data_IF_367643993224
#
_entry.id   IF_367643993224
#
_cell.length_a   1.000
_cell.length_b   1.000
_cell.length_c   1.000
_cell.angle_alpha   90.00
_cell.angle_beta   90.00
_cell.angle_gamma   90.00
#
_symmetry.space_group_name_H-M   'P 1'
#
loop_
_entity.id
_entity.type
_entity.pdbx_description
1 polymer ?
#
# COMPACT_ATOMS: atom_id res chain seq x y z
N UNK A 1 3.13 -14.35 -17.08
CA UNK A 1 3.22 -13.53 -15.95
C UNK A 1 3.04 -12.01 -15.63
N UNK A 2 1.52 -12.19 -15.00
CA UNK A 2 1.29 -10.52 -14.43
C UNK A 2 2.45 -9.59 -13.76
N UNK A 3 2.32 -8.82 -14.01
CA UNK A 3 2.96 -7.27 -12.91
C UNK A 3 1.95 -7.14 -12.58
N UNK A 4 2.44 -6.50 -11.33
CA UNK A 4 1.60 -5.97 -10.32
C UNK A 4 2.28 -5.01 -10.26
N UNK A 5 1.64 -3.56 -9.91
CA UNK A 5 2.19 -2.32 -9.84
C UNK A 5 2.12 -2.40 -8.01
N UNK A 6 2.81 -2.01 -7.14
CA UNK A 6 3.06 -1.86 -5.80
C UNK A 6 3.10 -0.30 -4.87
N UNK A 7 2.82 -0.24 -3.85
CA UNK A 7 3.42 0.81 -3.31
C UNK A 7 4.10 0.77 -2.18
N UNK A 8 5.24 1.75 -1.87
CA UNK A 8 5.64 1.91 -0.36
C UNK A 8 6.04 3.24 0.23
N UNK A 9 6.65 3.49 0.96
CA UNK A 9 7.27 4.63 1.30
C UNK A 9 8.70 4.29 2.01
N UNK A 10 9.30 5.53 0.89
CA UNK A 10 10.82 5.68 1.17
C UNK A 10 11.16 6.84 2.08
N UNK A 11 11.99 6.93 2.92
CA UNK A 11 12.25 7.88 3.64
C UNK A 11 14.05 8.03 3.19
N UNK A 12 14.54 9.15 3.45
CA UNK A 12 16.04 9.05 3.17
C UNK A 12 16.47 9.89 4.45
N UNK A 13 17.32 8.96 5.23
CA UNK A 13 18.34 9.30 6.23
C UNK A 13 19.79 9.77 5.78
N UNK A 14 20.44 11.10 5.50
CA UNK A 14 21.29 11.43 5.49
C UNK A 14 21.73 10.71 3.52
N UNK A 15 22.43 9.88 3.36
CA UNK A 15 22.40 9.07 2.01
C UNK A 15 21.70 7.71 1.78
N UNK A 16 21.14 7.51 2.62
CA UNK A 16 20.98 5.80 3.11
C UNK A 16 19.03 5.70 2.45
N UNK A 17 18.66 5.17 1.52
CA UNK A 17 17.57 5.09 1.94
C UNK A 17 16.47 3.85 2.71
N UNK A 18 15.52 4.54 3.39
CA UNK A 18 15.16 3.77 4.45
C UNK A 18 13.14 3.09 3.81
N UNK A 19 13.26 2.08 3.75
CA UNK A 19 11.33 1.94 3.73
C UNK A 19 10.83 1.60 4.78
N UNK A 20 9.62 1.99 4.54
CA UNK A 20 8.89 1.88 5.51
C UNK A 20 7.87 0.04 5.78
N UNK A 21 8.62 -0.45 6.88
CA UNK A 21 8.07 -1.84 7.26
C UNK A 21 7.09 -2.04 8.04
N UNK A 22 6.20 -2.58 8.30
CA UNK A 22 5.11 -3.19 8.91
C UNK A 22 5.66 -4.19 10.00
N UNK A 23 5.97 -4.06 11.02
CA UNK A 23 6.52 -5.44 12.21
C UNK A 23 5.10 -5.51 13.19
N UNK A 24 4.57 -6.71 13.24
CA UNK A 24 2.97 -7.07 13.79
C UNK A 24 3.76 -6.98 15.14
N UNK A 25 2.93 -6.19 15.60
CA UNK A 25 2.73 -5.79 17.73
C UNK A 25 3.67 -4.75 17.89
N UNK A 26 3.99 -3.79 16.52
CA UNK A 26 5.21 -2.95 17.47
C UNK A 26 4.32 -1.55 16.12
N UNK A 27 4.06 -1.98 14.79
CA UNK A 27 3.44 -0.92 13.97
C UNK A 27 4.63 -0.71 12.92
N UNK A 28 4.14 0.74 12.38
CA UNK A 28 4.83 1.34 11.11
C UNK A 28 6.75 1.00 12.02
N UNK A 29 7.31 0.94 10.88
CA UNK A 29 8.99 1.45 11.04
C UNK A 29 10.00 1.32 10.20
N UNK A 30 10.75 2.16 9.92
CA UNK A 30 11.97 2.58 8.85
C UNK A 30 13.14 0.99 9.41
N UNK A 31 12.85 0.24 8.20
CA UNK A 31 13.85 -0.61 7.71
C UNK A 31 15.17 0.07 6.83
N UNK A 32 16.22 -0.48 6.43
CA UNK A 32 16.88 -0.31 5.03
C UNK A 32 16.70 -1.37 4.29
N UNK A 33 16.15 -2.53 4.71
CA UNK A 33 15.96 -3.71 4.21
C UNK A 33 14.96 -3.92 3.48
N UNK A 34 15.00 -3.65 1.62
CA UNK A 34 13.77 -3.68 0.91
C UNK A 34 12.84 -4.52 0.69
N UNK A 35 13.71 -5.77 1.39
CA UNK A 35 12.72 -7.32 0.78
C UNK A 35 11.76 -6.71 2.35
N UNK A 36 11.83 -6.40 3.67
CA UNK A 36 11.24 -6.40 4.53
C UNK A 36 10.33 -5.25 4.39
N UNK A 37 10.36 -3.76 3.42
CA UNK A 37 9.64 -3.58 3.38
C UNK A 37 7.91 -3.51 3.12
N UNK A 38 6.74 -2.67 3.46
CA UNK A 38 5.73 -3.42 3.39
C UNK A 38 4.83 -2.43 1.75
N UNK A 39 4.30 -3.42 1.43
CA UNK A 39 4.00 -3.55 0.30
C UNK A 39 2.14 -3.08 0.14
N UNK A 40 1.91 -1.75 -0.02
CA UNK A 40 0.24 -1.35 -0.38
C UNK A 40 0.30 -1.52 -1.77
N UNK A 41 -1.08 -2.05 -1.47
CA UNK A 41 -2.18 -1.72 -2.78
C UNK A 41 -2.91 -0.87 -3.46
N UNK A 42 -2.71 0.00 -2.55
CA UNK A 42 -3.12 1.15 -2.97
C UNK A 42 -2.54 2.81 -2.50
N UNK A 43 -2.62 3.29 -3.35
CA UNK A 43 -1.79 4.56 -3.61
C UNK A 43 -1.68 5.71 -2.64
N UNK A 44 -3.00 5.88 -2.13
CA UNK A 44 -3.61 6.74 -1.16
C UNK A 44 -3.72 6.43 0.18
N UNK A 45 -3.64 5.06 0.56
CA UNK A 45 -3.16 4.40 1.88
C UNK A 45 -1.40 4.85 2.21
N UNK A 46 -0.24 4.59 0.94
CA UNK A 46 0.96 4.72 1.20
C UNK A 46 0.87 6.10 1.49
N UNK A 47 0.61 7.38 0.80
CA UNK A 47 0.16 8.61 1.01
C UNK A 47 0.21 9.06 2.31
N UNK A 48 -0.84 8.59 2.56
CA UNK A 48 -1.22 8.87 4.43
C UNK A 48 -0.13 8.15 5.65
N UNK A 49 0.48 7.22 5.15
CA UNK A 49 1.33 6.93 5.84
C UNK A 49 2.75 7.47 5.73
N UNK A 50 3.14 7.99 4.00
CA UNK A 50 3.99 8.89 3.74
C UNK A 50 4.21 10.15 4.59
N UNK A 51 2.79 10.72 4.79
CA UNK A 51 2.67 12.40 4.94
C UNK A 51 2.69 12.17 6.78
N UNK A 52 2.52 10.84 7.57
CA UNK A 52 2.13 10.82 9.21
C UNK A 52 3.85 10.15 9.42
N UNK A 53 4.42 9.78 8.75
CA UNK A 53 5.83 9.08 9.21
C UNK A 53 7.09 9.64 8.61
N UNK A 54 6.70 11.03 7.68
CA UNK A 54 7.68 11.70 7.03
C UNK A 54 8.11 11.23 5.60
N UNK A 55 7.73 10.49 4.96
CA UNK A 55 8.18 10.26 4.21
C UNK A 55 7.57 10.32 2.55
N UNK A 56 8.31 9.94 1.85
CA UNK A 56 7.82 9.98 0.34
C UNK A 56 7.35 8.39 -0.61
N UNK A 57 6.30 8.75 -0.89
CA UNK A 57 5.63 7.00 -2.23
C UNK A 57 6.70 7.30 -2.99
N UNK A 58 6.80 5.67 -3.04
CA UNK A 58 7.58 5.21 -4.95
C UNK A 58 6.65 4.10 -5.22
N UNK A 59 6.86 3.86 -6.21
CA UNK A 59 6.19 3.20 -6.96
C UNK A 59 7.08 2.18 -7.68
N UNK A 60 6.71 0.85 -7.52
CA UNK A 60 7.21 -0.35 -8.28
C UNK A 60 6.37 -1.25 -8.77
N UNK A 61 7.16 -1.70 -9.66
CA UNK A 61 6.82 -2.77 -10.39
C UNK A 61 7.47 -4.47 -10.11
N UNK A 62 6.37 -5.54 -9.50
CA UNK A 62 6.90 -6.78 -9.27
C UNK A 62 6.03 -7.73 -10.11
N UNK A 63 6.45 -9.75 -10.01
CA UNK A 63 5.58 -10.61 -10.55
C UNK A 63 4.71 -10.82 -9.76
N UNK A 64 3.48 -10.86 -10.26
CA UNK A 64 2.13 -11.45 -9.48
C UNK A 64 2.53 -12.61 -8.20
N UNK A 65 2.76 -12.50 -7.00
CA UNK A 65 2.81 -13.93 -6.04
C UNK A 65 1.19 -13.99 -6.10
N UNK A 66 0.84 -15.61 -5.72
CA UNK A 66 -0.74 -16.18 -5.44
C UNK A 66 -1.42 -15.36 -4.88
N UNK A 67 -0.80 -14.95 -3.68
CA UNK A 67 -1.63 -14.07 -2.84
C UNK A 67 -1.95 -12.61 -2.97
N UNK A 68 -1.85 -12.08 -4.09
CA UNK A 68 -2.17 -11.00 -4.70
C UNK A 68 -3.28 -11.12 -5.52
N UNK A 69 -3.66 -12.50 -5.96
CA UNK A 69 -5.04 -12.99 -6.72
C UNK A 69 -6.42 -12.46 -5.66
N UNK A 70 -5.75 -13.02 -4.11
CA UNK A 70 -7.41 -12.44 -2.77
C UNK A 70 -7.38 -11.10 -2.81
N UNK A 71 -6.53 -10.59 -2.99
CA UNK A 71 -6.81 -8.89 -2.72
C UNK A 71 -7.63 -8.25 -3.87
N UNK A 72 -7.73 -8.51 -4.92
CA UNK A 72 -8.44 -8.10 -6.44
C UNK A 72 -9.65 -9.08 -5.64
N UNK A 73 -9.90 -9.95 -5.41
CA UNK A 73 -11.38 -10.40 -4.94
C UNK A 73 -11.86 -9.83 -3.41
N UNK A 74 -10.84 -9.17 -2.61
CA UNK A 74 -11.81 -9.08 -1.26
C UNK A 74 -12.23 -7.48 -0.67
N UNK A 75 -11.62 -6.17 -1.85
CA UNK A 75 -11.70 -4.75 -1.38
C UNK A 75 -12.99 -4.34 -2.26
N UNK A 76 -12.92 -4.88 -3.29
CA UNK A 76 -13.78 -4.19 -4.93
C UNK A 76 -15.03 -4.76 -4.70
N UNK A 77 -15.69 -5.43 -3.73
CA UNK A 77 -16.93 -5.65 -4.21
C UNK A 77 -17.92 -5.37 -3.34
N UNK A 78 -17.42 -5.00 -2.11
CA UNK A 78 -18.54 -3.90 -1.33
C UNK A 78 -18.51 -2.37 -1.62
N UNK A 79 -17.58 -1.86 -2.04
CA UNK A 79 -17.56 -0.59 -2.08
C UNK A 79 -18.43 0.08 -3.58
N UNK A 80 -18.70 -0.98 -4.27
CA UNK A 80 -19.19 0.25 -5.07
C UNK A 80 -21.18 -0.59 -4.67
N UNK A 81 -21.89 -0.98 -3.99
CA UNK A 81 -23.22 -0.97 -3.78
C UNK A 81 -23.86 -0.23 -2.98
N UNK A 82 -22.98 0.71 -2.52
CA UNK A 82 -23.35 1.81 -1.38
C UNK A 82 -24.32 2.61 -2.18
N UNK A 83 -23.40 3.26 -3.48
CA UNK A 83 -23.48 4.69 -3.85
C UNK A 83 -24.72 4.46 -4.68
N UNK A 84 -25.39 3.76 -5.26
CA UNK A 84 -26.23 3.62 -6.06
C UNK A 84 -27.64 3.96 -5.59
N UNK A 85 -28.14 3.62 -3.89
CA UNK A 85 -29.30 3.52 -3.11
C UNK A 85 -29.65 4.95 -2.77
N UNK A 86 -29.35 6.02 -3.04
CA UNK A 86 -29.83 6.76 -2.90
C UNK A 86 -30.25 8.28 -3.69
N UNK A 87 -30.27 8.03 -5.11
CA UNK A 87 -30.59 8.70 -5.72
C UNK A 87 -32.25 7.99 -6.44
N UNK A 88 -32.63 7.12 -5.93
CA UNK A 88 -34.45 7.01 -6.22
C UNK A 88 -35.43 7.21 -4.88
N UNK A 89 -35.34 8.15 -4.29
CA UNK A 89 -36.23 8.35 -3.26
C UNK A 89 -36.40 10.26 -3.35
N UNK A 90 -36.44 10.63 -4.52
CA UNK A 90 -37.18 11.91 -4.55
C UNK A 90 -38.34 12.10 -5.80
#
# INVERSE_FOLDING_TARGET
>A
MALVQRFNVEGLFGTTPLYLSHIPGIGMRWSTDAEEAFEYDDRDEAEADAEANGGEVFIFTRLMRRTDVESFTGHNAESRLQHHYQIAAE
#
